data_IF_047730536169
#
_entry.id   IF_047730536169
#
_cell.length_a   1.000
_cell.length_b   1.000
_cell.length_c   1.000
_cell.angle_alpha   90.00
_cell.angle_beta   90.00
_cell.angle_gamma   90.00
#
_symmetry.space_group_name_H-M   'P 1'
#
loop_
_entity.id
_entity.type
_entity.pdbx_description
1 polymer ?
#
# COMPACT_ATOMS: atom_id res chain seq x y z
N UNK A 1 -24.06 15.00 -11.33
CA UNK A 1 -24.20 13.61 -11.50
C UNK A 1 -23.48 12.96 -13.09
N UNK A 2 -22.14 12.84 -12.88
CA UNK A 2 -21.49 12.10 -14.34
C UNK A 2 -21.24 10.79 -13.92
N UNK A 3 -22.38 9.84 -14.21
CA UNK A 3 -22.07 8.81 -14.32
C UNK A 3 -21.35 8.05 -15.53
N UNK A 4 -19.78 8.14 -14.80
CA UNK A 4 -19.20 7.25 -15.44
C UNK A 4 -19.25 5.66 -15.55
N UNK A 5 -19.51 5.50 -17.07
CA UNK A 5 -19.84 3.92 -17.58
C UNK A 5 -18.45 3.34 -17.43
N UNK A 6 -18.17 2.36 -17.34
CA UNK A 6 -17.34 1.35 -17.11
C UNK A 6 -16.59 1.65 -18.64
N UNK A 7 -15.22 1.70 -18.89
CA UNK A 7 -14.55 1.84 -20.38
C UNK A 7 -14.46 0.32 -20.97
N UNK A 8 -15.07 0.25 -21.98
CA UNK A 8 -15.25 -1.13 -22.36
C UNK A 8 -14.47 -1.29 -23.95
N UNK A 9 -13.55 -2.04 -23.80
CA UNK A 9 -12.72 -2.73 -24.58
C UNK A 9 -13.60 -3.04 -26.30
N UNK A 10 -12.91 -2.96 -27.38
CA UNK A 10 -13.83 -3.00 -28.41
C UNK A 10 -14.88 -4.66 -28.74
N UNK A 11 -14.27 -4.94 -28.00
CA UNK A 11 -15.25 -6.63 -27.97
C UNK A 11 -16.27 -6.91 -26.84
N UNK A 12 -16.26 -5.59 -26.29
CA UNK A 12 -17.75 -5.25 -25.17
C UNK A 12 -17.25 -5.71 -23.96
N UNK A 13 -15.83 -6.35 -23.88
CA UNK A 13 -15.39 -6.57 -22.03
C UNK A 13 -15.39 -5.48 -21.47
N UNK A 14 -15.75 -5.30 -20.16
CA UNK A 14 -15.49 -4.02 -18.85
C UNK A 14 -13.99 -4.52 -18.55
N UNK A 15 -13.53 -4.12 -19.17
CA UNK A 15 -11.66 -3.84 -18.86
C UNK A 15 -11.62 -2.64 -17.21
N UNK A 16 -11.41 -3.65 -16.22
CA UNK A 16 -11.07 -3.25 -14.92
C UNK A 16 -9.82 -2.71 -14.73
N UNK A 17 -9.51 -1.43 -15.01
CA UNK A 17 -8.28 -0.53 -14.57
C UNK A 17 -8.07 -1.06 -13.51
N UNK A 18 -6.47 -1.12 -13.11
CA UNK A 18 -5.61 -1.61 -11.91
C UNK A 18 -4.71 -0.61 -11.36
N UNK A 19 -4.49 -0.44 -10.01
CA UNK A 19 -3.19 0.65 -9.82
C UNK A 19 -3.06 -0.06 -8.44
N UNK A 20 -1.36 -0.06 -8.36
CA UNK A 20 -0.55 -0.42 -7.62
C UNK A 20 -0.44 0.79 -6.54
N UNK A 21 -1.05 1.51 -5.34
CA UNK A 21 0.46 2.23 -4.72
C UNK A 21 0.71 1.70 -3.26
N UNK A 22 1.96 2.14 -3.15
CA UNK A 22 2.73 1.09 -1.81
C UNK A 22 3.41 2.46 -1.14
N UNK A 23 3.67 2.17 -0.80
CA UNK A 23 4.84 2.64 0.96
C UNK A 23 6.06 2.00 1.01
N UNK A 24 6.86 2.02 0.78
CA UNK A 24 8.42 1.21 1.10
C UNK A 24 9.67 1.88 1.95
N UNK A 25 10.31 0.89 2.54
CA UNK A 25 11.47 1.62 3.10
C UNK A 25 12.23 1.17 2.48
N UNK A 26 13.56 1.04 2.32
CA UNK A 26 15.17 1.14 2.70
C UNK A 26 15.51 0.81 3.28
N UNK A 27 16.68 0.71 3.82
CA UNK A 27 17.83 0.96 4.62
C UNK A 27 17.47 0.02 6.16
N UNK A 28 17.62 -0.37 6.87
CA UNK A 28 17.58 -1.15 8.27
C UNK A 28 15.88 -1.87 8.18
N UNK A 29 15.74 -2.82 8.50
CA UNK A 29 15.04 -3.44 8.51
C UNK A 29 14.89 -4.30 9.44
N UNK A 30 13.82 -4.80 10.16
CA UNK A 30 13.57 -5.99 11.09
C UNK A 30 13.17 -7.34 10.64
N UNK A 31 14.15 -8.14 11.00
CA UNK A 31 14.11 -9.66 9.97
C UNK A 31 14.14 -10.71 11.14
N UNK A 32 12.94 -10.95 11.82
CA UNK A 32 13.19 -12.48 12.97
C UNK A 32 14.16 -12.06 14.05
N UNK A 33 14.23 -11.17 14.62
CA UNK A 33 15.07 -10.70 15.51
C UNK A 33 16.85 -10.03 15.43
N UNK A 34 16.67 -9.51 14.36
CA UNK A 34 18.03 -8.78 13.38
C UNK A 34 17.66 -7.81 12.56
N UNK A 35 18.23 -6.57 12.90
CA UNK A 35 18.08 -5.91 11.86
C UNK A 35 18.89 -6.21 10.65
N UNK A 36 18.92 -5.89 9.13
CA UNK A 36 19.38 -5.53 8.26
C UNK A 36 19.51 -4.61 7.14
N UNK A 37 20.00 -4.07 6.78
CA UNK A 37 20.19 -2.79 5.83
C UNK A 37 19.49 -4.14 4.41
N UNK A 38 18.64 -3.43 3.66
CA UNK A 38 18.07 -3.94 2.02
C UNK A 38 17.83 -2.25 1.27
N UNK A 39 18.50 -2.39 0.08
CA UNK A 39 19.15 -1.73 -0.79
C UNK A 39 17.14 -1.78 -1.61
N UNK A 40 16.23 -2.38 -1.69
CA UNK A 40 15.01 -2.10 -1.69
C UNK A 40 13.92 -2.41 -0.66
N UNK A 41 12.97 -2.35 -0.36
CA UNK A 41 12.18 -2.33 0.81
C UNK A 41 11.31 -3.44 0.53
N UNK A 42 10.75 -4.06 1.80
CA UNK A 42 10.40 -5.61 1.39
C UNK A 42 8.63 -5.58 0.67
N UNK A 43 7.78 -4.49 1.16
CA UNK A 43 6.55 -3.72 0.61
C UNK A 43 6.84 -3.15 -1.05
N UNK A 44 8.23 -3.00 -1.42
CA UNK A 44 7.94 -2.56 -2.82
C UNK A 44 8.52 -4.12 -3.57
N UNK A 45 9.63 -4.98 -3.09
CA UNK A 45 9.41 -6.10 -3.54
C UNK A 45 7.96 -7.23 -4.30
N UNK A 46 7.07 -6.77 -2.84
CA UNK A 46 5.70 -7.40 -3.43
C UNK A 46 4.75 -6.48 -4.47
N UNK A 47 4.77 -5.49 -4.45
CA UNK A 47 4.40 -4.49 -5.40
C UNK A 47 4.60 -4.50 -6.74
N UNK A 48 6.21 -4.89 -6.68
CA UNK A 48 6.57 -5.09 -8.19
C UNK A 48 6.31 -6.43 -8.56
N UNK A 49 6.38 -7.35 -7.90
CA UNK A 49 5.52 -8.90 -8.19
C UNK A 49 3.81 -8.54 -8.80
N UNK A 50 3.20 -7.93 -7.77
CA UNK A 50 1.70 -7.76 -7.89
C UNK A 50 1.93 -6.97 -9.11
N UNK A 51 2.67 -6.37 -9.87
CA UNK A 51 2.45 -5.15 -10.92
C UNK A 51 3.32 -6.72 -12.12
N UNK A 52 4.06 -7.65 -12.14
CA UNK A 52 4.42 -8.55 -12.63
C UNK A 52 3.03 -9.40 -13.30
N UNK A 53 2.47 -9.59 -12.57
CA UNK A 53 0.87 -10.79 -12.06
C UNK A 53 -0.20 -9.76 -12.94
N UNK A 54 -0.72 -8.44 -12.55
CA UNK A 54 -1.60 -8.16 -12.75
C UNK A 54 -1.75 -6.87 -14.43
N UNK A 55 0.09 -6.27 -14.61
CA UNK A 55 0.00 -5.56 -15.12
C UNK A 55 -0.30 -3.88 -14.76
N UNK A 56 -0.69 -3.86 -13.91
CA UNK A 56 -1.01 -2.89 -12.50
C UNK A 56 0.48 -1.66 -13.14
N UNK A 57 -0.27 -0.45 -13.14
CA UNK A 57 0.80 0.92 -12.85
C UNK A 57 1.02 0.67 -11.60
N UNK A 58 2.11 0.57 -11.03
CA UNK A 58 3.00 1.11 -9.64
C UNK A 58 3.53 2.91 -9.17
N UNK A 59 2.78 3.21 -8.37
CA UNK A 59 2.81 4.64 -7.57
C UNK A 59 3.76 4.33 -6.09
N UNK A 60 4.60 4.94 -6.08
CA UNK A 60 5.14 4.77 -4.71
C UNK A 60 4.73 6.29 -3.87
N UNK A 61 4.23 5.74 -2.85
CA UNK A 61 3.75 6.75 -2.07
C UNK A 61 5.33 7.38 -0.78
N UNK A 62 5.74 8.02 -1.52
CA UNK A 62 7.40 8.48 -0.65
C UNK A 62 6.83 10.10 0.14
N UNK A 63 6.97 10.18 1.28
CA UNK A 63 7.39 11.46 1.57
C UNK A 63 8.03 12.37 1.18
N UNK A 64 8.31 13.68 1.51
CA UNK A 64 9.29 14.64 1.32
C UNK A 64 10.52 14.93 2.43
N UNK A 65 9.96 13.95 3.88
CA UNK A 65 11.18 13.87 4.65
C UNK A 65 11.15 12.44 5.08
N UNK A 66 12.08 11.94 4.32
CA UNK A 66 11.99 10.37 4.84
C UNK A 66 12.62 9.71 5.97
N UNK A 67 11.74 9.60 6.80
CA UNK A 67 12.35 8.53 8.37
C UNK A 67 14.02 7.94 7.66
N UNK A 68 14.51 7.79 9.50
CA UNK A 68 15.91 7.60 9.13
C UNK A 68 15.69 6.24 8.65
N UNK A 69 17.41 5.37 8.14
CA UNK A 69 17.42 4.76 7.69
C UNK A 69 17.78 3.66 8.74
N UNK A 70 18.40 3.95 9.97
CA UNK A 70 18.36 3.31 11.27
C UNK A 70 17.00 3.02 11.68
N UNK A 71 17.09 1.71 12.28
CA UNK A 71 15.52 1.17 12.41
C UNK A 71 15.41 1.80 13.94
N UNK A 72 15.80 2.00 14.97
CA UNK A 72 15.28 1.89 15.87
C UNK A 72 14.67 3.70 16.25
N UNK A 73 15.46 4.82 14.98
CA UNK A 73 15.31 5.67 14.87
C UNK A 73 14.04 6.17 14.45
N UNK A 74 13.97 5.47 12.79
CA UNK A 74 12.64 5.13 12.12
C UNK A 74 11.13 4.81 13.66
N UNK A 75 11.34 3.73 13.68
CA UNK A 75 10.57 3.69 14.90
C UNK A 75 10.28 4.65 15.47
N UNK A 76 10.98 5.38 16.16
CA UNK A 76 10.59 6.47 17.33
C UNK A 76 10.00 7.72 16.10
N UNK A 77 10.05 8.08 15.15
CA UNK A 77 9.74 8.77 14.44
C UNK A 77 8.13 8.51 13.92
N UNK A 78 7.88 7.34 13.53
CA UNK A 78 6.79 6.27 13.25
C UNK A 78 5.75 6.70 14.10
N UNK A 79 6.19 6.59 15.49
CA UNK A 79 5.26 6.70 16.70
C UNK A 79 5.00 7.87 16.93
N UNK A 80 6.40 9.26 16.96
CA UNK A 80 6.11 10.32 16.99
C UNK A 80 4.65 10.53 16.37
N UNK A 81 4.81 10.49 14.99
CA UNK A 81 4.28 11.01 13.86
C UNK A 81 2.30 10.58 13.90
N UNK A 82 2.13 9.06 14.52
CA UNK A 82 0.65 8.45 15.00
C UNK A 82 0.34 9.17 15.91
N UNK A 83 1.29 9.56 16.51
CA UNK A 83 0.31 10.38 18.43
C UNK A 83 0.07 11.44 17.90
N UNK A 84 0.72 12.08 16.80
CA UNK A 84 0.57 13.39 16.45
C UNK A 84 -0.69 13.61 15.32
N UNK A 85 -1.05 12.28 14.78
CA UNK A 85 -1.73 12.44 14.14
C UNK A 85 -1.90 12.74 12.67
N UNK A 86 0.11 12.78 12.38
CA UNK A 86 0.73 13.47 11.29
C UNK A 86 -0.23 13.21 9.56
N UNK A 87 0.21 13.88 8.62
CA UNK A 87 -0.09 13.84 7.69
C UNK A 87 1.03 14.37 6.74
N UNK A 88 2.15 13.76 6.38
CA UNK A 88 3.47 13.70 5.95
C UNK A 88 2.93 14.58 4.66
N UNK A 89 3.94 15.35 4.26
CA UNK A 89 3.74 15.57 2.63
C UNK A 89 4.68 14.93 2.15
N UNK A 90 3.57 14.47 0.88
CA UNK A 90 4.28 13.68 -0.05
C UNK A 90 4.96 14.33 -1.29
N UNK A 91 6.47 13.61 -1.94
CA UNK A 91 7.02 14.21 -2.96
C UNK A 91 6.33 14.51 -4.48
N UNK A 92 4.95 13.43 -4.28
CA UNK A 92 4.24 13.48 -5.84
C UNK A 92 2.78 12.68 -5.09
N UNK A 93 1.93 12.99 -6.10
CA UNK A 93 0.43 12.36 -5.85
C UNK A 93 0.20 12.40 -7.49
N UNK A 94 -0.29 11.36 -7.72
CA UNK A 94 -0.78 11.26 -9.16
C UNK A 94 -2.10 12.02 -9.32
N UNK A 95 -2.52 12.91 -10.59
CA UNK A 95 -3.17 14.07 -10.76
C UNK A 95 -4.71 13.52 -10.47
N UNK A 96 -4.86 12.24 -10.62
CA UNK A 96 -6.16 11.91 -10.72
C UNK A 96 -5.77 10.01 -10.65
N UNK A 97 -7.44 9.71 -9.56
CA UNK A 97 -7.24 8.06 -9.72
C UNK A 97 -8.77 7.32 -10.64
N UNK A 98 -9.44 8.83 -11.02
CA UNK A 98 -10.69 8.37 -11.34
C UNK A 98 -10.60 7.00 -12.71
N UNK A 99 -9.72 6.72 -13.10
CA UNK A 99 -9.32 6.16 -14.14
C UNK A 99 -9.81 4.46 -13.72
N UNK A 100 -9.12 4.39 -12.81
CA UNK A 100 -9.39 2.65 -11.79
C UNK A 100 -10.27 2.58 -10.95
N UNK A 101 -10.59 1.78 -10.76
CA UNK A 101 -11.65 0.89 -10.38
C UNK A 101 -11.23 0.39 -9.21
N UNK A 102 -9.90 -0.31 -9.00
CA UNK A 102 -9.29 -1.49 -7.93
C UNK A 102 -7.68 -0.85 -7.88
N UNK A 103 -7.61 -0.42 -6.68
CA UNK A 103 -6.36 -0.06 -6.40
C UNK A 103 -5.85 -0.83 -4.89
N UNK A 104 -4.59 -1.71 -5.63
CA UNK A 104 -4.18 -2.21 -4.98
C UNK A 104 -3.05 -1.45 -3.71
N UNK A 105 -3.49 -1.46 -2.40
CA UNK A 105 -2.37 -0.09 -1.50
C UNK A 105 -1.66 -1.82 -0.66
N UNK A 106 -0.11 -1.16 -0.77
CA UNK A 106 0.86 -1.92 0.15
C UNK A 106 1.64 -0.85 0.97
N UNK A 107 1.60 -1.70 2.30
CA UNK A 107 2.12 -0.68 3.21
C UNK A 107 3.25 -1.87 4.37
N UNK A 108 4.26 -1.46 4.94
CA UNK A 108 4.99 -2.16 5.85
C UNK A 108 3.55 -1.78 7.08
N UNK A 109 3.49 -2.70 7.96
CA UNK A 109 2.86 -2.24 9.44
C UNK A 109 3.96 -1.92 10.66
N UNK A 110 3.48 -0.44 10.81
CA UNK A 110 4.18 0.61 11.24
C UNK A 110 3.15 0.60 12.98
N UNK A 111 3.34 -0.18 14.00
CA UNK A 111 3.03 0.35 15.04
C UNK A 111 1.85 -0.06 15.39
N UNK A 112 1.18 -0.85 14.45
CA UNK A 112 -0.11 -1.52 14.27
C UNK A 112 -0.96 -0.87 13.31
N UNK A 113 -0.72 0.23 12.10
CA UNK A 113 -0.74 0.46 11.30
C UNK A 113 -0.23 0.80 10.64
N UNK A 114 -0.45 1.77 9.44
CA UNK A 114 -0.07 1.93 8.03
C UNK A 114 1.15 3.17 8.51
N UNK A 115 1.90 3.35 7.60
CA UNK A 115 2.98 4.86 7.44
C UNK A 115 1.96 6.15 7.68
N UNK A 116 2.10 7.26 8.26
CA UNK A 116 1.15 8.20 8.37
C UNK A 116 1.08 8.83 6.94
N UNK A 117 2.30 8.46 5.87
CA UNK A 117 2.40 8.90 4.26
C UNK A 117 1.39 8.36 3.78
N UNK A 118 0.53 6.78 4.14
CA UNK A 118 -0.37 6.53 3.69
C UNK A 118 -1.78 7.05 3.70
N UNK A 119 -1.86 7.76 4.97
CA UNK A 119 -2.69 8.46 5.10
C UNK A 119 -2.93 9.90 4.52
N UNK A 120 -2.27 10.17 4.40
CA UNK A 120 -2.07 11.42 3.30
C UNK A 120 -2.18 11.23 2.08
N UNK A 121 -1.99 10.25 1.42
CA UNK A 121 -2.45 9.74 0.51
C UNK A 121 -4.39 9.21 -0.13
N UNK A 122 -4.19 8.53 1.05
CA UNK A 122 -5.68 7.94 1.22
C UNK A 122 -6.88 9.43 1.41
N UNK A 123 -6.57 10.29 1.89
CA UNK A 123 -6.79 11.39 2.32
C UNK A 123 -7.45 12.51 1.20
N UNK A 124 -6.15 12.23 0.15
CA UNK A 124 -6.23 12.90 -0.96
C UNK A 124 -7.22 13.18 -1.79
N UNK A 125 -7.53 11.74 -2.37
CA UNK A 125 -8.38 11.19 -3.24
C UNK A 125 -10.47 10.67 -3.06
N UNK A 126 -10.80 11.06 -3.99
CA UNK A 126 -12.27 10.49 -3.68
C UNK A 126 -12.51 9.08 -4.25
N UNK A 127 -12.93 8.24 -3.11
CA UNK A 127 -12.92 6.49 -3.23
C UNK A 127 -14.36 6.15 -3.64
N UNK A 128 -15.26 6.83 -3.67
CA UNK A 128 -16.45 6.47 -3.59
C UNK A 128 -16.45 5.46 -5.62
N UNK A 129 -16.84 4.50 -5.34
CA UNK A 129 -17.13 2.93 -6.48
C UNK A 129 -15.86 2.21 -6.25
N UNK A 130 -14.68 3.12 -5.39
CA UNK A 130 -13.31 2.25 -6.01
C UNK A 130 -13.25 1.23 -5.00
N UNK A 131 -12.56 0.34 -5.71
CA UNK A 131 -11.80 -1.26 -4.56
C UNK A 131 -10.65 -0.91 -3.86
N UNK A 132 -10.65 -1.05 -2.81
CA UNK A 132 -9.00 -0.79 -2.32
C UNK A 132 -8.66 -2.51 -1.25
N UNK A 133 -7.74 -3.06 -2.45
CA UNK A 133 -7.32 -4.20 -2.18
C UNK A 133 -5.75 -4.09 -1.03
N UNK A 134 -5.49 -4.37 -0.01
CA UNK A 134 -5.22 -4.07 1.32
C UNK A 134 -3.61 -5.07 1.24
N UNK A 135 -2.89 -4.94 0.71
CA UNK A 135 -0.91 -5.65 0.94
C UNK A 135 -0.51 -4.75 2.34
N UNK A 136 0.04 -6.04 3.19
CA UNK A 136 1.07 -5.26 4.15
C UNK A 136 2.01 -6.56 3.92
N UNK A 137 3.23 -5.78 4.64
CA UNK A 137 4.51 -6.11 5.02
C UNK A 137 4.95 -6.28 6.40
N UNK A 138 5.07 -7.21 6.73
CA UNK A 138 5.25 -7.18 8.65
C UNK A 138 6.58 -8.97 8.90
N UNK A 139 7.09 -8.64 10.16
CA UNK A 139 7.40 -9.68 10.62
C UNK A 139 6.94 -10.56 11.49
N UNK A 140 5.55 -10.90 11.25
CA UNK A 140 4.18 -11.50 12.39
C UNK A 140 3.12 -10.71 13.32
N UNK A 141 3.09 -9.32 12.98
CA UNK A 141 2.21 -8.56 13.38
C UNK A 141 0.59 -8.70 12.44
N UNK A 142 0.98 -9.06 11.22
CA UNK A 142 -0.20 -9.03 10.36
C UNK A 142 -0.45 -8.03 10.05
N UNK A 143 -1.82 -7.85 9.89
CA UNK A 143 -2.40 -6.78 9.32
C UNK A 143 -2.99 -5.46 10.25
N UNK A 144 -2.96 -6.16 11.56
CA UNK A 144 -3.37 -5.28 12.68
C UNK A 144 -4.68 -5.01 12.45
N UNK A 145 -4.68 -3.42 13.11
CA UNK A 145 -5.86 -2.69 12.19
C UNK A 145 -6.21 -2.01 11.15
N UNK A 146 -5.08 -2.10 10.32
CA UNK A 146 -5.25 -1.81 9.37
C UNK A 146 -6.65 -1.61 7.84
N UNK A 147 -6.67 -2.54 8.02
CA UNK A 147 -8.21 -2.71 6.92
C UNK A 147 -8.97 -1.30 7.52
N UNK A 148 -9.47 -1.69 9.11
CA UNK A 148 -10.28 -0.39 9.72
C UNK A 148 -9.76 0.87 8.75
N UNK A 149 -8.70 1.52 9.27
CA UNK A 149 -7.97 2.38 9.31
C UNK A 149 -8.13 2.71 8.02
N UNK A 150 -7.45 1.98 6.99
CA UNK A 150 -8.16 2.42 5.73
C UNK A 150 -9.56 2.59 5.39
N UNK A 151 -10.75 1.74 5.75
CA UNK A 151 -11.97 2.08 5.55
C UNK A 151 -12.08 3.58 6.41
N UNK A 152 -11.27 3.97 7.27
CA UNK A 152 -11.32 5.23 8.04
C UNK A 152 -11.26 6.63 7.09
N UNK A 153 -9.88 6.33 6.40
CA UNK A 153 -9.45 7.09 5.93
C UNK A 153 -9.74 7.59 3.95
N UNK A 154 -10.06 6.71 3.13
CA UNK A 154 -10.46 6.39 2.06
C UNK A 154 -12.43 5.81 2.21
N UNK A 155 -12.59 7.00 2.54
CA UNK A 155 -14.48 7.15 2.03
C UNK A 155 -15.08 7.02 1.45
N UNK A 156 -15.76 5.75 0.97
CA UNK A 156 -16.68 5.26 -0.05
C UNK A 156 -15.96 4.37 -0.42
N UNK A 157 -14.95 4.32 -0.33
CA UNK A 157 -14.29 2.85 -1.19
C UNK A 157 -14.76 1.45 -0.30
N UNK A 158 -15.01 0.51 -1.28
CA UNK A 158 -15.04 -0.88 -0.65
C UNK A 158 -13.47 -1.09 -0.18
N UNK A 159 -13.39 -1.60 0.34
CA UNK A 159 -12.16 -2.70 1.34
C UNK A 159 -11.85 -4.05 1.45
N UNK A 160 -11.35 -4.57 0.35
CA UNK A 160 -11.00 -6.22 0.35
C UNK A 160 -10.65 -6.51 1.60
N UNK A 161 -10.81 -8.04 1.92
CA UNK A 161 -9.83 -8.86 2.54
C UNK A 161 -8.41 -8.70 2.17
N UNK A 162 -7.42 -7.92 3.00
CA UNK A 162 -6.21 -7.65 3.22
C UNK A 162 -5.32 -9.16 2.90
N UNK A 163 -4.34 -8.74 2.47
CA UNK A 163 -2.94 -9.91 2.64
C UNK A 163 -1.59 -9.44 2.93
N UNK A 164 -1.25 -10.43 4.50
CA UNK A 164 -0.70 -10.24 4.86
C UNK A 164 0.60 -11.02 4.63
N UNK A 165 1.87 -10.31 4.62
CA UNK A 165 3.54 -11.16 3.61
C UNK A 165 4.05 -10.62 4.67
N UNK A 166 4.78 -12.27 5.11
CA UNK A 166 6.06 -11.67 5.76
C UNK A 166 7.41 -11.05 4.93
N UNK A 167 7.44 -10.05 5.82
CA UNK A 167 8.70 -9.30 4.83
C UNK A 167 10.44 -10.15 4.62
N UNK A 168 10.24 -10.72 5.60
CA UNK A 168 11.77 -11.80 5.18
C UNK A 168 11.40 -13.48 4.60
N UNK A 169 10.55 -13.39 3.67
CA UNK A 169 10.17 -14.05 3.03
C UNK A 169 9.17 -13.47 1.65
N UNK A 170 9.71 -12.32 1.31
CA UNK A 170 9.00 -11.78 0.38
C UNK A 170 9.52 -11.78 -0.39
N UNK A 171 10.37 -12.52 -1.25
CA UNK A 171 10.88 -13.06 -2.64
C UNK A 171 10.33 -14.11 -3.00
N UNK A 172 9.93 -14.97 -2.08
CA UNK A 172 9.09 -16.61 -2.58
C UNK A 172 7.44 -15.63 -2.23
N UNK A 173 7.25 -14.35 -1.87
CA UNK A 173 5.40 -14.32 -2.08
C UNK A 173 4.83 -14.26 -3.23
N UNK A 174 5.25 -14.88 -5.13
CA UNK A 174 4.29 -15.13 -6.07
C UNK A 174 3.34 -16.07 -5.58
N UNK A 175 3.41 -17.02 -5.47
CA UNK A 175 2.23 -18.25 -4.86
C UNK A 175 1.38 -17.56 -4.34
N UNK A 176 1.79 -16.84 -2.81
CA UNK A 176 0.49 -16.08 -2.61
C UNK A 176 -0.05 -15.28 -2.98
N UNK A 177 0.67 -14.29 -3.77
CA UNK A 177 -0.02 -13.37 -4.19
C UNK A 177 -0.83 -14.14 -5.41
N UNK A 178 -0.62 -14.88 -6.23
CA UNK A 178 -1.34 -15.00 -7.18
C UNK A 178 -2.71 -15.95 -6.82
N UNK A 179 -2.82 -16.56 -5.45
CA UNK A 179 -3.74 -17.13 -4.66
C UNK A 179 -4.54 -16.10 -4.62
N UNK A 180 -4.27 -15.14 -3.65
CA UNK A 180 -5.30 -13.89 -3.07
C UNK A 180 -5.34 -13.10 -4.60
N UNK A 181 -4.75 -13.04 -5.35
CA UNK A 181 -6.08 -12.15 -6.54
C UNK A 181 -6.78 -13.18 -7.71
N UNK A 182 -7.05 -14.86 -6.65
CA UNK A 182 -8.31 -15.28 -7.39
C UNK A 182 -9.22 -15.17 -6.52
N UNK A 183 -9.11 -14.45 -5.26
CA UNK A 183 -9.98 -14.86 -4.42
C UNK A 183 -9.71 -15.86 -2.94
#
# INVERSE_FOLDING_TARGET
>A
MRYTYPFRAENGEILIKKFIAYYSRAGENYFSGTHRAIAVGNTEKAARLLAELTGAELFHIEQKVPYSDDYDTCVAEARRDLRANARPELTALPESLDDYDEIYLGYPNYCGTMPMAVYTFLEHYDWQGKTIHPFCTNEGSGLSNTEQDIRRAAKGAWVARGLSLRGSAVEGAKPKLEQWLRG
#
